data_IF_986614770571
#
_entry.id   IF_986614770571
#
_cell.length_a   1.000
_cell.length_b   1.000
_cell.length_c   1.000
_cell.angle_alpha   90.00
_cell.angle_beta   90.00
_cell.angle_gamma   90.00
#
_symmetry.space_group_name_H-M   'P 1'
#
loop_
_entity.id
_entity.type
_entity.pdbx_description
1 polymer ?
#
# COMPACT_ATOMS: atom_id res chain seq x y z
N UNK A 1 3.29 12.91 -13.17
CA UNK A 1 1.67 13.68 -12.42
C UNK A 1 1.64 13.07 -10.90
N UNK A 2 1.30 13.81 -9.73
CA UNK A 2 1.08 13.79 -8.85
C UNK A 2 0.61 12.39 -8.45
N UNK A 3 1.20 11.84 -7.06
CA UNK A 3 0.43 10.44 -6.59
C UNK A 3 -1.02 10.65 -6.37
N UNK A 4 -1.67 11.83 -5.62
CA UNK A 4 -3.27 12.27 -5.10
C UNK A 4 -3.73 11.73 -6.60
N UNK A 5 -3.43 12.64 -7.53
CA UNK A 5 -3.86 12.63 -9.19
C UNK A 5 -3.97 10.59 -9.20
N UNK A 6 -3.25 9.96 -9.20
CA UNK A 6 -3.79 8.61 -9.27
C UNK A 6 -4.37 8.03 -7.90
N UNK A 7 -4.33 8.21 -6.95
CA UNK A 7 -4.81 7.54 -5.39
C UNK A 7 -5.76 8.65 -4.75
N UNK A 8 -6.60 8.14 -4.26
CA UNK A 8 -7.40 8.74 -2.82
C UNK A 8 -6.84 8.13 -1.57
N UNK A 9 -5.69 9.04 -0.99
CA UNK A 9 -5.39 7.88 0.11
C UNK A 9 -6.04 8.65 1.25
N UNK A 10 -6.14 7.13 2.11
CA UNK A 10 -6.43 6.88 3.13
C UNK A 10 -5.13 6.64 4.12
N UNK A 11 -5.81 6.73 6.05
CA UNK A 11 -4.86 6.30 7.32
C UNK A 11 -5.75 5.62 8.02
N UNK A 12 -5.46 3.95 8.23
CA UNK A 12 -6.18 3.30 9.13
C UNK A 12 -5.72 4.49 10.73
N UNK A 13 -6.47 4.36 11.96
CA UNK A 13 -6.36 4.27 13.03
C UNK A 13 -5.73 3.26 13.49
N UNK A 14 -5.21 3.86 14.90
CA UNK A 14 -4.72 2.77 16.06
C UNK A 14 -5.78 2.30 16.49
N UNK A 15 -5.77 1.07 16.32
CA UNK A 15 -6.46 -0.01 17.15
C UNK A 15 -6.05 -0.83 18.17
N UNK A 16 -6.48 -0.84 19.47
CA UNK A 16 -6.13 -1.19 20.33
C UNK A 16 -6.25 -3.26 20.57
N UNK A 17 -5.56 -3.40 21.50
CA UNK A 17 -5.33 -4.95 21.83
C UNK A 17 -6.77 -5.76 22.24
N UNK A 18 -7.35 -4.44 23.01
CA UNK A 18 -8.51 -4.26 23.95
C UNK A 18 -9.92 -4.61 23.25
N UNK A 19 -10.02 -3.42 21.96
CA UNK A 19 -10.76 -3.54 20.89
C UNK A 19 -10.95 -4.59 20.24
N UNK A 20 -9.61 -5.19 19.87
CA UNK A 20 -9.79 -6.78 19.32
C UNK A 20 -9.65 -7.52 20.12
N UNK A 21 -9.66 -7.58 21.55
CA UNK A 21 -10.24 -8.67 22.16
C UNK A 21 -11.84 -9.05 22.38
N UNK A 22 -12.04 -7.54 22.46
CA UNK A 22 -13.99 -8.14 22.51
C UNK A 22 -14.47 -7.95 21.16
N UNK A 23 -13.36 -8.04 19.96
CA UNK A 23 -14.11 -8.11 18.75
C UNK A 23 -14.94 -9.86 18.49
N UNK A 24 -16.02 -9.75 17.99
CA UNK A 24 -16.79 -10.98 17.43
C UNK A 24 -16.31 -11.10 15.74
N UNK A 25 -15.55 -9.73 15.19
CA UNK A 25 -15.69 -10.03 13.84
C UNK A 25 -14.56 -10.88 13.43
N UNK A 26 -15.11 -10.87 11.52
CA UNK A 26 -13.74 -12.13 10.89
C UNK A 26 -13.19 -10.74 9.85
N UNK A 27 -13.28 -9.56 9.95
CA UNK A 27 -12.69 -8.61 8.97
C UNK A 27 -10.95 -8.39 9.83
N UNK A 28 -10.12 -8.87 9.04
CA UNK A 28 -8.66 -8.91 9.32
C UNK A 28 -8.32 -7.54 10.01
N UNK A 29 -7.46 -7.07 10.39
CA UNK A 29 -6.78 -6.19 11.37
C UNK A 29 -5.32 -6.78 10.82
N UNK A 30 -4.89 -5.74 9.42
CA UNK A 30 -3.73 -5.69 9.00
C UNK A 30 -3.11 -4.43 9.66
N UNK A 31 -1.34 -4.89 10.36
CA UNK A 31 -0.70 -3.79 10.59
C UNK A 31 0.12 -3.29 9.60
N UNK A 32 1.44 -2.23 9.64
CA UNK A 32 2.56 -2.26 8.85
C UNK A 32 3.11 -2.78 8.04
N UNK A 33 3.00 -4.09 8.81
CA UNK A 33 4.33 -4.85 8.22
C UNK A 33 3.38 -5.80 7.47
N UNK A 34 2.10 -5.67 7.18
CA UNK A 34 0.89 -6.95 6.36
C UNK A 34 1.10 -8.02 7.29
N UNK A 35 0.81 -7.98 8.17
CA UNK A 35 0.39 -8.93 9.32
C UNK A 35 -0.85 -9.02 9.79
N UNK A 36 -1.17 -10.14 10.00
CA UNK A 36 -3.14 -9.41 10.83
C UNK A 36 -2.81 -9.84 12.36
N UNK A 37 -2.84 -8.81 12.91
CA UNK A 37 -3.15 -8.36 14.49
C UNK A 37 -4.18 -9.05 14.75
N UNK A 38 -5.46 -9.37 14.40
CA UNK A 38 -6.55 -9.53 14.64
C UNK A 38 -7.71 -9.65 13.87
N UNK A 39 -9.00 -10.05 14.24
CA UNK A 39 -10.16 -9.42 13.33
C UNK A 39 -11.43 -8.56 14.34
N UNK A 40 -11.93 -7.97 13.69
CA UNK A 40 -12.27 -6.49 13.92
C UNK A 40 -13.84 -6.88 12.70
N UNK A 41 -14.70 -6.06 13.39
CA UNK A 41 -16.17 -6.11 12.68
C UNK A 41 -16.25 -5.06 11.29
N UNK A 42 -15.14 -4.47 11.22
CA UNK A 42 -15.64 -2.98 10.13
C UNK A 42 -14.11 -3.37 8.85
N UNK A 43 -14.49 -2.84 8.06
CA UNK A 43 -13.40 -2.67 7.09
C UNK A 43 -13.29 -1.28 6.71
N UNK A 44 -11.98 -0.86 6.45
CA UNK A 44 -12.08 0.52 6.24
C UNK A 44 -11.73 0.78 4.71
N UNK A 45 -12.11 -0.32 3.70
CA UNK A 45 -12.24 -0.06 2.57
C UNK A 45 -13.54 -0.78 1.99
N UNK A 46 -14.17 -0.51 0.79
CA UNK A 46 -15.10 -1.11 0.50
C UNK A 46 -14.67 -1.77 -0.66
N UNK A 47 -15.93 -2.66 -0.86
CA UNK A 47 -15.32 -3.92 -2.18
C UNK A 47 -15.00 -3.22 -3.38
N UNK A 48 -15.73 -2.17 -3.97
CA UNK A 48 -15.48 -1.02 -4.99
C UNK A 48 -14.10 -0.61 -5.13
N UNK A 49 -13.47 -0.44 -3.71
CA UNK A 49 -12.16 0.15 -3.71
C UNK A 49 -11.14 -0.46 -3.56
N UNK A 50 -11.43 -1.88 -3.96
CA UNK A 50 -10.57 -3.57 -4.45
C UNK A 50 -10.08 -3.46 -5.31
N UNK A 51 -8.95 -3.50 -5.73
CA UNK A 51 -7.49 -3.84 -5.37
C UNK A 51 -7.12 -2.83 -4.74
N UNK A 52 -6.37 -2.29 -3.49
CA UNK A 52 -5.34 -1.26 -3.41
C UNK A 52 -4.54 -1.52 -2.61
N UNK A 53 -3.53 -0.27 -2.44
CA UNK A 53 -2.06 -0.49 -1.55
C UNK A 53 -2.22 -0.50 -0.34
N UNK A 54 -1.44 -1.19 -0.05
CA UNK A 54 -1.33 -0.60 1.94
C UNK A 54 0.61 -0.11 1.95
N UNK A 55 0.75 0.79 2.65
CA UNK A 55 2.41 1.05 3.12
C UNK A 55 2.24 1.18 4.80
N UNK A 56 3.14 0.83 5.44
CA UNK A 56 3.75 1.74 6.74
C UNK A 56 4.23 3.28 6.61
N UNK A 57 3.36 4.30 7.34
CA UNK A 57 3.43 5.61 7.21
C UNK A 57 4.80 5.85 8.12
N UNK A 58 5.20 4.95 9.31
CA UNK A 58 6.56 5.31 10.04
C UNK A 58 7.49 3.93 9.81
N UNK A 59 8.83 4.17 9.95
CA UNK A 59 9.59 3.11 9.90
C UNK A 59 9.19 2.32 8.37
N UNK A 60 8.90 3.25 7.28
CA UNK A 60 8.96 2.66 5.96
C UNK A 60 10.38 1.90 5.22
N UNK A 61 10.28 0.46 4.79
CA UNK A 61 11.15 -0.34 4.83
C UNK A 61 11.20 -0.39 3.27
N UNK A 62 10.68 0.36 2.65
CA UNK A 62 10.15 0.11 0.91
C UNK A 62 8.72 -0.71 0.47
N UNK A 63 8.52 -1.41 1.63
CA UNK A 63 7.66 -2.55 1.27
C UNK A 63 6.16 -2.04 0.99
N UNK A 64 5.40 -2.24 -0.13
CA UNK A 64 3.78 -2.04 -0.29
C UNK A 64 3.31 -3.05 -0.70
N UNK A 65 2.34 -3.11 0.07
CA UNK A 65 1.51 -4.33 -0.16
C UNK A 65 -0.10 -4.50 -0.98
N UNK A 66 -0.22 -5.11 -1.74
CA UNK A 66 -1.63 -5.23 -2.26
C UNK A 66 -2.49 -5.46 -1.56
N UNK A 67 -3.40 -5.94 -1.47
CA UNK A 67 -4.73 -5.78 -1.01
C UNK A 67 -5.79 -6.29 -1.94
N UNK A 68 -6.41 -7.51 -1.88
CA UNK A 68 -7.28 -8.08 -2.84
C UNK A 68 -8.80 -8.78 -2.10
N UNK A 69 -8.63 -8.44 -0.48
CA UNK A 69 -10.21 -8.58 0.29
C UNK A 69 -9.57 -7.18 0.94
N UNK A 70 -11.09 -7.22 2.24
CA UNK A 70 -11.46 -6.66 2.93
C UNK A 70 -10.79 -6.18 4.25
N UNK A 71 -10.27 -5.49 4.44
CA UNK A 71 -9.20 -5.28 6.19
C UNK A 71 -9.62 -4.09 6.75
N UNK A 72 -9.23 -4.39 8.14
CA UNK A 72 -9.18 -2.64 8.62
C UNK A 72 -7.14 -2.76 8.71
N UNK A 73 -7.30 -1.03 8.82
CA UNK A 73 -5.90 -1.02 8.81
C UNK A 73 -5.77 -0.50 10.33
N UNK A 74 -4.50 -0.97 11.13
CA UNK A 74 -3.48 -0.18 12.05
C UNK A 74 -2.40 0.43 11.67
N UNK A 75 -2.59 1.79 12.02
CA UNK A 75 -1.33 2.86 11.88
C UNK A 75 -1.10 2.85 10.16
N UNK A 76 -2.05 1.92 9.47
CA UNK A 76 -1.18 1.67 7.99
C UNK A 76 -1.70 2.71 7.08
N UNK A 77 -0.85 3.37 5.87
CA UNK A 77 -2.17 3.87 4.97
C UNK A 77 -2.61 3.32 3.63
N UNK A 78 -3.52 3.80 3.65
CA UNK A 78 -4.55 2.80 2.49
C UNK A 78 -4.24 3.87 0.91
N UNK A 79 -3.84 3.09 -0.46
CA UNK A 79 -4.20 3.99 -1.39
C UNK A 79 -5.11 2.99 -2.04
N UNK A 80 -5.79 4.12 -2.53
CA UNK A 80 -7.43 3.29 -3.56
C UNK A 80 -7.09 4.03 -4.84
N UNK A 81 -6.74 2.96 -6.02
CA UNK A 81 -6.72 3.23 -6.97
C UNK A 81 -7.88 4.40 -7.76
N UNK A 82 -7.56 5.36 -8.70
CA UNK A 82 -8.55 6.38 -8.96
C UNK A 82 -9.17 4.93 -10.14
N UNK A 83 -10.73 5.00 -10.46
CA UNK A 83 -11.18 4.63 -11.43
C UNK A 83 -10.64 4.61 -12.83
N UNK A 84 -10.59 6.04 -13.34
CA UNK A 84 -10.21 6.37 -14.68
C UNK A 84 -8.92 5.17 -15.20
N UNK A 85 -7.71 4.76 -13.94
CA UNK A 85 -6.76 4.29 -14.64
C UNK A 85 -7.08 2.58 -14.37
N UNK A 86 -8.25 2.03 -14.25
CA UNK A 86 -8.26 0.81 -13.84
C UNK A 86 -7.89 -0.32 -15.24
N UNK A 87 -8.31 0.16 -16.21
CA UNK A 87 -8.04 -0.81 -17.69
C UNK A 87 -6.24 0.09 -18.09
N UNK A 88 -5.55 0.59 -17.15
CA UNK A 88 -4.21 1.01 -17.63
C UNK A 88 -3.03 0.22 -17.09
N UNK A 89 -3.37 0.14 -15.44
CA UNK A 89 -2.46 -0.46 -14.25
C UNK A 89 -2.32 -1.50 -13.71
N UNK A 90 -1.88 -2.32 -13.72
CA UNK A 90 -0.97 -3.18 -12.76
C UNK A 90 -0.86 -3.01 -11.35
N UNK A 91 -1.48 -2.71 -10.65
CA UNK A 91 -1.55 -2.43 -9.03
C UNK A 91 0.18 -3.03 -8.55
N UNK A 92 0.00 -4.29 -8.42
CA UNK A 92 1.65 -4.87 -8.59
C UNK A 92 2.76 -4.29 -9.02
N UNK A 93 2.65 -3.69 -10.51
CA UNK A 93 3.46 -2.76 -11.14
C UNK A 93 3.93 -1.45 -10.08
N UNK A 94 2.49 -1.24 -9.56
CA UNK A 94 2.54 0.25 -9.27
C UNK A 94 3.28 0.06 -7.76
N UNK A 95 3.47 -0.80 -6.80
CA UNK A 95 3.34 -1.51 -6.00
C UNK A 95 5.17 -1.19 -5.46
N UNK A 96 6.18 -1.83 -6.72
CA UNK A 96 7.30 -1.63 -7.07
C UNK A 96 7.80 -1.18 -7.29
N UNK A 97 7.44 -0.15 -8.14
CA UNK A 97 7.36 1.49 -8.92
C UNK A 97 7.31 2.41 -7.78
N UNK A 98 6.54 2.58 -6.80
CA UNK A 98 6.64 3.19 -5.79
C UNK A 98 7.32 3.00 -4.67
N UNK A 99 7.28 1.71 -4.65
CA UNK A 99 8.81 1.35 -3.42
C UNK A 99 10.10 2.02 -3.52
N UNK A 100 10.06 1.64 -4.84
CA UNK A 100 11.45 2.41 -5.29
C UNK A 100 12.06 3.95 -5.23
N UNK A 101 10.53 4.49 -5.04
CA UNK A 101 10.31 6.44 -5.51
C UNK A 101 10.18 6.65 -4.16
N UNK A 102 9.59 6.01 -3.39
CA UNK A 102 9.26 6.59 -1.94
C UNK A 102 10.61 6.14 -1.00
N UNK A 103 11.63 5.16 -1.67
CA UNK A 103 12.99 5.04 -1.06
C UNK A 103 13.52 6.36 -0.79
N UNK A 104 13.73 7.10 -1.94
CA UNK A 104 14.48 7.85 -2.48
C UNK A 104 14.07 9.09 -1.48
N UNK A 105 12.81 9.06 -0.96
CA UNK A 105 12.35 10.04 -0.53
C UNK A 105 12.21 9.85 1.03
N UNK A 106 12.82 9.15 1.55
CA UNK A 106 13.53 9.21 2.82
C UNK A 106 14.30 9.77 3.54
N UNK A 107 14.11 10.61 4.47
CA UNK A 107 14.87 11.57 5.03
C UNK A 107 15.77 10.88 5.77
N UNK A 108 17.25 10.90 5.85
CA UNK A 108 18.38 10.56 6.53
C UNK A 108 18.04 11.61 7.99
N UNK A 109 17.31 12.44 7.78
CA UNK A 109 17.46 13.45 9.22
C UNK A 109 16.68 13.18 10.39
N UNK A 110 15.32 12.51 10.53
CA UNK A 110 14.97 12.02 11.17
C UNK A 110 15.44 10.48 11.52
N UNK A 111 15.51 9.88 13.07
CA UNK A 111 16.06 8.64 13.28
C UNK A 111 14.84 7.37 13.09
N UNK A 112 13.50 7.80 12.71
CA UNK A 112 12.44 7.24 12.14
C UNK A 112 12.16 7.56 10.71
N UNK A 113 12.25 6.51 9.51
CA UNK A 113 11.25 6.48 8.11
C UNK A 113 10.38 7.14 8.03
N UNK A 114 9.89 8.31 8.06
CA UNK A 114 8.47 8.53 8.04
C UNK A 114 7.92 9.23 6.66
N UNK A 115 6.71 8.85 5.87
CA UNK A 115 5.91 8.97 5.20
C UNK A 115 4.94 9.90 5.33
N UNK A 116 4.08 10.45 6.01
CA UNK A 116 3.07 10.56 6.10
C UNK A 116 2.18 11.19 4.72
N UNK A 117 1.03 10.83 5.15
CA UNK A 117 -0.42 11.21 3.58
C UNK A 117 -0.40 12.38 3.26
N UNK A 118 0.26 13.37 3.97
CA UNK A 118 0.19 14.78 3.32
C UNK A 118 1.69 15.34 2.17
N UNK A 119 2.55 14.62 2.28
CA UNK A 119 3.62 14.18 1.90
C UNK A 119 3.50 13.83 0.33
N UNK A 120 3.07 12.36 0.55
CA UNK A 120 2.83 11.50 -0.10
C UNK A 120 1.94 12.16 -0.92
N UNK A 121 1.22 12.69 -0.78
CA UNK A 121 0.00 12.97 -1.66
C UNK A 121 0.88 13.97 -3.17
N UNK A 122 2.07 15.10 -2.52
CA UNK A 122 2.37 15.87 -3.33
C UNK A 122 3.88 15.27 -4.19
N UNK A 123 4.16 14.06 -3.66
CA UNK A 123 5.25 13.17 -4.88
C UNK A 123 4.53 13.27 -6.10
N UNK A 124 5.85 13.68 -7.10
CA UNK A 124 5.64 13.45 -8.25
C UNK A 124 6.12 12.19 -9.06
N UNK A 125 4.97 11.54 -9.73
CA UNK A 125 5.96 10.41 -10.50
C UNK A 125 5.56 10.50 -12.13
N UNK A 126 6.41 9.65 -12.58
CA UNK A 126 6.26 9.70 -14.31
C UNK A 126 5.06 9.33 -14.59
N UNK A 127 4.85 9.87 -15.69
CA UNK A 127 4.08 9.52 -16.30
C UNK A 127 3.58 10.25 -17.44
N UNK A 128 3.53 9.48 -18.92
CA UNK A 128 2.54 7.76 -18.74
C UNK A 128 3.53 6.65 -18.27
N UNK A 129 2.25 6.25 -17.93
CA UNK A 129 3.60 4.30 -17.40
C UNK A 129 3.57 3.19 -18.72
N UNK A 130 4.56 2.63 -18.45
CA UNK A 130 4.69 1.57 -19.91
C UNK A 130 2.71 0.93 -19.91
N UNK A 131 3.31 0.23 -21.05
CA UNK A 131 1.51 -0.40 -21.45
C UNK A 131 1.33 -1.33 -20.54
N UNK A 132 -0.17 -2.29 -20.07
CA UNK A 132 -0.83 -2.96 -18.99
C UNK A 132 0.42 -4.00 -19.24
N UNK A 133 0.93 -4.53 -20.49
CA UNK A 133 1.23 -5.77 -21.05
C UNK A 133 2.73 -5.77 -20.32
N UNK A 134 3.43 -4.63 -20.92
CA UNK A 134 5.01 -4.47 -20.46
C UNK A 134 5.23 -4.29 -18.63
N UNK A 135 4.05 -3.74 -18.17
CA UNK A 135 3.72 -3.50 -16.70
C UNK A 135 3.67 -4.90 -16.11
N UNK A 136 2.78 -5.99 -16.69
CA UNK A 136 2.81 -6.76 -16.56
C UNK A 136 4.04 -8.39 -16.70
N UNK A 137 4.76 -8.04 -17.34
CA UNK A 137 6.40 -8.68 -17.73
C UNK A 137 7.03 -8.22 -16.73
N UNK A 138 7.23 -7.25 -16.63
CA UNK A 138 7.83 -6.32 -15.58
C UNK A 138 7.99 -6.84 -13.88
N UNK A 139 6.04 -7.25 -13.48
CA UNK A 139 5.61 -8.06 -12.34
C UNK A 139 6.53 -9.06 -12.37
N UNK A 140 6.47 -10.08 -13.60
CA UNK A 140 7.03 -11.38 -13.72
C UNK A 140 8.40 -11.88 -13.79
N UNK A 141 8.86 -10.87 -14.23
CA UNK A 141 10.50 -11.17 -13.84
C UNK A 141 10.90 -10.28 -12.76
N UNK A 142 10.01 -9.43 -12.04
CA UNK A 142 10.77 -9.15 -10.51
C UNK A 142 10.05 -10.02 -9.61
N UNK A 143 9.09 -10.97 -9.58
CA UNK A 143 8.78 -11.83 -8.75
C UNK A 143 9.82 -13.45 -9.16
N UNK A 144 10.27 -13.90 -9.85
CA UNK A 144 11.36 -14.79 -10.85
C UNK A 144 12.89 -14.16 -9.91
N UNK A 145 13.21 -12.70 -9.93
CA UNK A 145 14.38 -12.82 -9.19
C UNK A 145 14.00 -12.72 -8.00
N UNK A 146 13.20 -12.23 -7.11
CA UNK A 146 12.79 -12.57 -5.75
C UNK A 146 12.66 -13.77 -5.12
N UNK A 147 12.16 -15.00 -6.50
CA UNK A 147 12.28 -16.41 -6.02
C UNK A 147 13.49 -16.70 -5.70
N UNK A 148 14.68 -16.67 -6.60
CA UNK A 148 15.93 -17.05 -6.61
C UNK A 148 16.54 -16.25 -5.59
N UNK A 149 16.65 -15.13 -4.79
CA UNK A 149 17.54 -14.05 -3.70
C UNK A 149 16.69 -14.82 -2.28
N UNK A 150 16.05 -15.70 -2.42
CA UNK A 150 15.16 -16.42 -0.96
C UNK A 150 15.36 -17.51 -0.49
N UNK A 151 16.26 -18.18 -1.67
CA UNK A 151 16.78 -19.25 -1.68
C UNK A 151 18.13 -19.14 -0.82
#
# INVERSE_FOLDING_TARGET
MKIKELFTINQGIQITDEEIYYSNGKIPIITANNEIKGYGNKSIVKIEDLPCLTYPTKAFTGKIFVQDDLFSANNTAILILNKKYFQEINLKYISIFLSKILIKHLSSENAVNYIGKNVLKEIEIDYPFPTLKEQCKYVEKYEKILKIKNI
#
